data_IF_760417451237
#
_entry.id   IF_760417451237
#
_cell.length_a   1.000
_cell.length_b   1.000
_cell.length_c   1.000
_cell.angle_alpha   90.00
_cell.angle_beta   90.00
_cell.angle_gamma   90.00
#
_symmetry.space_group_name_H-M   'P 1'
#
loop_
_entity.id
_entity.type
_entity.pdbx_description
1 polymer ?
#
# COMPACT_ATOMS: atom_id res chain seq x y z
N UNK A 1 21.72 24.22 0.82
CA UNK A 1 21.27 22.82 -0.39
C UNK A 1 20.28 22.12 0.49
N UNK A 2 19.66 21.97 -0.36
CA UNK A 2 18.44 20.66 0.05
C UNK A 2 18.74 19.36 0.24
N UNK A 3 19.19 18.66 1.38
CA UNK A 3 19.68 17.22 1.25
C UNK A 3 18.36 16.53 2.05
N UNK A 4 17.08 16.62 1.36
CA UNK A 4 16.06 15.78 1.38
C UNK A 4 15.95 14.61 1.12
N UNK A 5 16.82 13.41 2.04
CA UNK A 5 17.10 12.30 1.91
C UNK A 5 16.28 11.57 3.46
N UNK A 6 15.48 11.37 3.81
CA UNK A 6 15.09 11.41 5.24
C UNK A 6 15.08 9.59 5.15
N UNK A 7 16.03 9.39 5.24
CA UNK A 7 16.28 8.03 5.89
C UNK A 7 15.88 7.36 7.26
N UNK A 8 14.69 7.01 7.95
CA UNK A 8 14.64 6.84 9.05
C UNK A 8 15.36 6.32 10.03
N UNK A 9 15.83 6.88 10.96
CA UNK A 9 16.92 6.71 11.84
C UNK A 9 16.45 4.98 12.78
N UNK A 10 17.54 4.58 13.28
CA UNK A 10 17.36 2.68 13.22
C UNK A 10 16.20 2.79 13.98
N UNK A 11 15.21 3.38 15.02
CA UNK A 11 14.70 3.48 15.68
C UNK A 11 13.08 3.47 14.99
N UNK A 12 12.62 4.32 13.89
CA UNK A 12 11.66 4.11 12.88
C UNK A 12 11.88 3.00 12.64
N UNK A 13 12.53 2.05 12.32
CA UNK A 13 11.78 1.39 11.56
C UNK A 13 10.73 0.09 12.15
N UNK A 14 10.62 -0.11 13.30
CA UNK A 14 9.98 -1.07 14.07
C UNK A 14 8.41 -0.08 13.57
N UNK A 15 8.53 1.07 13.97
CA UNK A 15 7.03 1.70 13.48
C UNK A 15 6.62 2.11 11.79
N UNK A 16 7.89 2.10 11.82
CA UNK A 16 7.19 1.90 10.27
C UNK A 16 6.20 0.83 9.56
N UNK A 17 6.75 -0.25 9.92
CA UNK A 17 6.67 -1.31 9.71
C UNK A 17 5.16 -2.05 10.07
N UNK A 18 5.39 -1.65 11.64
CA UNK A 18 3.74 -1.69 12.35
C UNK A 18 2.34 -1.13 11.59
N UNK A 19 3.09 0.75 11.21
CA UNK A 19 2.19 1.00 10.38
C UNK A 19 1.82 0.31 8.80
N UNK A 20 3.04 -0.13 8.33
CA UNK A 20 2.74 -1.17 6.95
C UNK A 20 1.48 -2.05 7.28
N UNK A 21 1.81 -2.62 8.26
CA UNK A 21 0.58 -4.03 8.67
C UNK A 21 -0.54 -3.44 9.00
N UNK A 22 -0.50 -2.05 9.51
CA UNK A 22 -2.33 -1.53 9.74
C UNK A 22 -2.49 -1.14 8.56
N UNK A 23 -1.82 -0.59 7.52
CA UNK A 23 -2.74 -0.19 6.40
C UNK A 23 -2.85 -1.07 5.62
N UNK A 24 -2.27 -2.74 5.22
CA UNK A 24 -2.58 -4.12 5.06
C UNK A 24 -3.99 -4.26 5.29
N UNK A 25 -3.93 -4.40 6.76
CA UNK A 25 -5.20 -5.21 7.22
C UNK A 25 -6.44 -4.20 6.93
N UNK A 26 -5.88 -2.93 6.82
CA UNK A 26 -7.17 -2.10 6.47
C UNK A 26 -7.57 -1.78 5.24
N UNK A 27 -6.24 -2.04 4.33
CA UNK A 27 -6.72 -2.24 2.50
C UNK A 27 -7.80 -3.55 2.16
N UNK A 28 -7.68 -4.64 3.03
CA UNK A 28 -7.82 -6.23 3.00
C UNK A 28 -9.67 -5.77 3.37
N UNK A 29 -9.95 -5.25 4.26
CA UNK A 29 -11.13 -5.32 4.77
C UNK A 29 -11.93 -4.16 3.77
N UNK A 30 -10.77 -2.97 3.17
CA UNK A 30 -11.82 -1.98 2.35
C UNK A 30 -11.98 -3.18 0.47
N UNK A 31 -11.26 -3.96 0.44
CA UNK A 31 -11.22 -5.01 -0.48
C UNK A 31 -12.57 -6.05 -0.25
N UNK A 32 -12.68 -6.28 0.72
CA UNK A 32 -13.16 -6.82 1.01
C UNK A 32 -14.96 -6.41 1.07
N UNK A 33 -15.03 -5.52 1.60
CA UNK A 33 -16.02 -4.36 1.23
C UNK A 33 -16.42 -4.02 -0.40
N UNK A 34 -15.29 -3.82 -0.99
CA UNK A 34 -15.69 -3.78 -2.41
C UNK A 34 -17.04 -4.40 -3.16
N UNK A 35 -17.37 -3.21 -4.00
CA UNK A 35 -18.75 -4.13 -5.18
C UNK A 35 -18.48 -5.39 -6.23
N UNK A 36 -19.27 -6.08 -5.85
CA UNK A 36 -19.47 -7.29 -6.69
C UNK A 36 -19.16 -7.34 -8.08
N UNK A 37 -18.19 -7.91 -8.33
CA UNK A 37 -18.10 -7.38 -10.32
C UNK A 37 -16.56 -6.23 -10.20
N UNK A 38 -16.11 -6.13 -8.86
CA UNK A 38 -14.59 -5.27 -9.03
C UNK A 38 -13.37 -6.42 -9.22
N UNK A 39 -13.11 -6.69 -10.58
CA UNK A 39 -11.98 -7.17 -10.89
C UNK A 39 -10.62 -6.81 -9.48
N UNK A 40 -10.59 -7.38 -8.36
CA UNK A 40 -9.28 -6.97 -7.49
C UNK A 40 -8.27 -8.07 -7.22
N UNK A 41 -8.47 -8.89 -8.29
CA UNK A 41 -7.81 -10.30 -7.88
C UNK A 41 -6.22 -9.74 -8.04
N UNK A 42 -5.59 -8.83 -8.66
CA UNK A 42 -4.47 -8.66 -8.57
C UNK A 42 -3.77 -7.98 -8.09
N UNK A 43 -4.58 -6.88 -6.93
CA UNK A 43 -4.47 -6.26 -6.11
C UNK A 43 -4.35 -6.93 -4.75
N UNK A 44 -4.90 -8.12 -4.62
CA UNK A 44 -4.83 -8.97 -3.62
C UNK A 44 -3.89 -9.83 -3.81
N UNK A 45 -3.39 -10.23 -4.54
CA UNK A 45 -2.28 -11.20 -4.66
C UNK A 45 -0.84 -10.08 -4.70
N UNK A 46 -0.27 -9.14 -4.53
CA UNK A 46 0.10 -7.70 -4.19
C UNK A 46 0.13 -7.62 -3.02
N UNK A 47 -1.30 -7.75 -2.01
CA UNK A 47 -1.16 -7.24 -1.04
C UNK A 47 -0.75 -8.65 -0.08
N UNK A 48 -0.85 -9.73 -0.90
CA UNK A 48 -0.22 -11.39 -0.30
C UNK A 48 1.35 -11.05 -0.56
N UNK A 49 1.81 -10.48 -1.75
CA UNK A 49 2.90 -10.63 -1.75
C UNK A 49 4.00 -9.57 -0.51
N UNK A 50 3.17 -8.57 -0.75
CA UNK A 50 3.33 -7.70 0.87
C UNK A 50 3.90 -8.06 1.97
N UNK A 51 2.93 -8.48 2.26
CA UNK A 51 2.45 -9.63 3.50
C UNK A 51 3.47 -10.54 3.69
N UNK A 52 4.32 -11.67 2.91
CA UNK A 52 4.85 -12.38 2.66
C UNK A 52 6.09 -11.95 2.67
N UNK A 53 6.77 -10.71 1.98
CA UNK A 53 7.99 -10.09 1.98
C UNK A 53 7.87 -9.09 3.68
N UNK A 54 6.93 -8.46 4.50
CA UNK A 54 6.96 -7.93 5.81
C UNK A 54 7.62 -9.38 6.74
N UNK A 55 7.32 -10.70 6.37
CA UNK A 55 7.49 -11.79 7.18
C UNK A 55 8.91 -12.15 6.96
N UNK A 56 9.44 -11.43 5.72
CA UNK A 56 11.10 -11.88 5.84
C UNK A 56 11.79 -11.15 6.70
N UNK A 57 12.75 -11.72 7.43
CA UNK A 57 13.67 -11.27 8.16
C UNK A 57 15.25 -10.23 7.18
N UNK A 58 14.79 -10.48 6.42
CA UNK A 58 15.46 -9.01 5.20
C UNK A 58 15.12 -8.30 5.04
N UNK A 59 13.59 -7.90 4.86
CA UNK A 59 12.94 -6.82 4.52
C UNK A 59 13.51 -5.70 4.18
N UNK A 60 13.27 -5.45 2.95
CA UNK A 60 13.79 -4.45 2.21
C UNK A 60 12.61 -3.48 1.63
N UNK A 61 13.12 -1.96 2.32
CA UNK A 61 12.09 -1.01 2.46
C UNK A 61 11.84 -0.79 1.07
N UNK A 62 13.07 -0.51 0.28
CA UNK A 62 12.80 -0.87 -1.50
C UNK A 62 11.37 -1.83 -2.23
N UNK A 63 11.56 -2.62 -1.47
CA UNK A 63 10.45 -3.94 -2.16
C UNK A 63 9.14 -3.64 -1.37
N UNK A 64 9.27 -3.04 -0.43
CA UNK A 64 7.91 -2.69 0.47
C UNK A 64 7.45 -1.49 -0.40
N UNK A 65 8.21 -0.44 -1.00
CA UNK A 65 8.09 0.73 -1.84
C UNK A 65 6.68 0.56 -3.18
N UNK A 66 8.14 -0.59 -3.58
CA UNK A 66 7.32 -1.09 -5.05
C UNK A 66 6.37 -1.59 -4.84
N UNK A 67 5.75 -2.77 -4.14
CA UNK A 67 4.63 -3.62 -3.82
C UNK A 67 3.58 -2.16 -3.70
N UNK A 68 4.07 -1.15 -2.90
CA UNK A 68 3.02 -0.46 -2.10
C UNK A 68 2.16 0.49 -4.06
N UNK A 69 3.04 0.93 -4.28
CA UNK A 69 3.24 1.61 -5.70
C UNK A 69 2.51 0.68 -6.61
N UNK A 70 2.53 -0.73 -6.77
CA UNK A 70 1.76 -1.42 -7.55
C UNK A 70 0.39 -1.79 -6.69
N UNK A 71 -0.01 -1.74 -5.33
CA UNK A 71 -1.19 -1.90 -4.83
C UNK A 71 -1.47 -0.72 -5.46
N UNK A 72 -1.55 0.37 -5.50
CA UNK A 72 -1.96 1.50 -5.64
C UNK A 72 -2.69 2.13 -7.16
N UNK A 73 -1.36 1.66 -7.94
CA UNK A 73 -1.90 1.43 -9.63
C UNK A 73 -2.68 0.60 -10.01
N UNK A 74 -2.45 -0.59 -9.12
CA UNK A 74 -4.06 -1.56 -9.20
C UNK A 74 -5.35 -0.94 -9.25
N UNK A 75 -5.43 -0.42 -7.67
CA UNK A 75 -6.66 0.07 -7.33
C UNK A 75 -6.87 1.36 -8.77
N UNK A 76 -6.06 2.21 -8.68
CA UNK A 76 -5.95 3.57 -9.73
C UNK A 76 -6.58 2.78 -11.05
N UNK A 77 -6.10 1.89 -11.75
CA UNK A 77 -6.66 1.57 -12.81
C UNK A 77 -8.08 0.62 -13.04
N UNK A 78 -8.35 0.23 -11.78
CA UNK A 78 -9.80 -0.24 -11.70
C UNK A 78 -10.83 0.72 -11.94
N UNK A 79 -10.17 1.91 -10.73
CA UNK A 79 -11.39 3.15 -10.88
C UNK A 79 -11.54 3.99 -11.80
N UNK A 80 -10.58 3.61 -12.93
CA UNK A 80 -10.53 4.17 -14.30
C UNK A 80 -11.60 3.70 -15.06
N UNK A 81 -11.99 1.86 -14.65
CA UNK A 81 -12.96 1.39 -15.26
C UNK A 81 -14.37 1.09 -14.74
N UNK A 82 -13.90 1.54 -13.48
CA UNK A 82 -15.62 1.83 -12.31
C UNK A 82 -15.45 2.92 -11.80
N UNK A 83 -16.41 4.38 -12.54
CA UNK A 83 -16.80 5.22 -11.74
C UNK A 83 -17.06 5.00 -10.74
N UNK A 84 -16.61 5.53 -9.43
CA UNK A 84 -17.26 5.69 -8.04
C UNK A 84 -16.70 4.35 -7.06
N UNK A 85 -15.56 3.94 -7.07
CA UNK A 85 -15.37 2.97 -6.21
C UNK A 85 -14.83 3.55 -5.04
N UNK A 86 -15.52 3.43 -3.90
CA UNK A 86 -14.75 3.53 -2.77
C UNK A 86 -13.57 3.34 -2.11
N UNK A 87 -12.79 2.74 -2.95
CA UNK A 87 -11.30 2.50 -2.61
C UNK A 87 -10.37 3.40 -3.08
N UNK A 88 -10.96 4.23 -4.02
CA UNK A 88 -10.38 5.31 -4.54
C UNK A 88 -10.07 6.68 -2.94
N UNK A 89 -11.43 6.92 -2.42
CA UNK A 89 -11.36 7.59 -2.01
C UNK A 89 -11.00 7.30 -0.23
N UNK A 90 -10.48 6.08 -0.23
CA UNK A 90 -10.08 5.73 0.86
C UNK A 90 -9.00 6.17 1.70
N UNK A 91 -8.75 6.21 3.31
CA UNK A 91 -7.86 6.59 3.76
C UNK A 91 -6.44 5.76 3.61
N UNK A 92 -6.83 4.21 3.18
CA UNK A 92 -5.82 3.51 2.45
C UNK A 92 -4.65 3.86 1.61
N UNK A 93 -5.46 4.22 0.14
CA UNK A 93 -4.65 4.79 -0.89
C UNK A 93 -4.14 6.06 -0.48
N UNK A 94 -4.47 6.76 0.31
CA UNK A 94 -3.94 8.44 0.88
C UNK A 94 -2.71 8.30 1.74
N UNK A 95 -2.95 6.98 2.75
CA UNK A 95 -1.82 6.41 3.19
C UNK A 95 -0.74 5.79 2.20
N UNK A 96 -0.77 5.59 1.59
CA UNK A 96 -0.29 4.80 0.35
C UNK A 96 0.76 5.90 0.00
N UNK A 97 0.30 6.78 -0.64
CA UNK A 97 0.46 8.53 -1.10
C UNK A 97 1.52 8.80 -0.15
N UNK A 98 0.84 8.63 0.96
CA UNK A 98 1.87 9.53 2.19
C UNK A 98 3.52 8.60 2.28
N UNK A 99 3.16 7.36 2.07
CA UNK A 99 4.51 6.37 2.52
C UNK A 99 5.68 6.56 1.04
N UNK A 100 4.87 6.57 0.26
CA UNK A 100 5.84 6.77 -1.15
C UNK A 100 5.84 8.39 -1.46
N UNK A 101 5.83 9.25 -0.46
CA UNK A 101 5.77 10.61 -0.92
C UNK A 101 5.47 11.42 -1.99
N UNK A 102 3.89 10.96 -2.38
CA UNK A 102 3.53 11.60 -3.43
C UNK A 102 2.34 12.56 -3.39
N UNK A 103 2.59 12.72 -2.37
CA UNK A 103 1.54 14.47 -2.11
C UNK A 103 2.16 15.50 -1.83
#
# INVERSE_FOLDING_TARGET
MLDNNTTPTSDARPAYLERIHALIAELERELANAPAGADLQDVRDEIETLKNVLKSPKVKEGWIRESLHSVRNGIEDMTQTVEGTVLKDSPSIAEIGRILGLM
#
